data_IF_527206377117
#
_entry.id   IF_527206377117
#
_cell.length_a   1.000
_cell.length_b   1.000
_cell.length_c   1.000
_cell.angle_alpha   90.00
_cell.angle_beta   90.00
_cell.angle_gamma   90.00
#
_symmetry.space_group_name_H-M   'P 1'
#
loop_
_entity.id
_entity.type
_entity.pdbx_description
1 polymer ?
#
# COMPACT_ATOMS: atom_id res chain seq x y z
N UNK A 1 18.27 30.43 24.02
CA UNK A 1 18.91 31.04 22.98
C UNK A 1 19.26 29.70 22.68
N UNK A 2 19.26 29.23 21.68
CA UNK A 2 20.52 28.30 20.72
C UNK A 2 19.47 27.70 20.10
N UNK A 3 18.72 27.60 18.82
CA UNK A 3 18.23 26.72 18.43
C UNK A 3 19.08 26.09 17.53
N UNK A 4 18.66 24.63 17.70
CA UNK A 4 19.17 23.49 17.36
C UNK A 4 18.51 23.75 15.59
N UNK A 5 18.82 24.26 14.64
CA UNK A 5 18.46 24.09 13.18
C UNK A 5 19.39 23.45 12.90
N UNK A 6 18.73 22.26 12.98
CA UNK A 6 19.62 20.84 11.90
C UNK A 6 18.14 19.97 11.83
N UNK A 7 17.68 20.48 11.01
CA UNK A 7 17.03 19.57 9.97
C UNK A 7 17.57 18.68 9.35
N UNK A 8 18.00 17.82 9.61
CA UNK A 8 18.95 17.04 8.51
C UNK A 8 18.11 16.81 7.53
N UNK A 9 18.68 16.93 6.46
CA UNK A 9 17.83 16.62 5.40
C UNK A 9 18.38 15.26 4.51
N UNK A 10 17.24 14.49 5.27
CA UNK A 10 17.14 12.98 5.36
C UNK A 10 17.33 12.61 3.91
N UNK A 11 17.86 11.64 3.27
CA UNK A 11 17.63 11.03 1.54
C UNK A 11 15.81 10.41 1.86
N UNK A 12 15.00 10.60 1.15
CA UNK A 12 14.22 9.85 0.78
C UNK A 12 14.15 8.41 1.25
N UNK A 13 13.41 7.52 1.48
CA UNK A 13 13.62 6.66 1.50
C UNK A 13 12.53 5.79 0.04
N UNK A 14 13.13 4.87 -0.34
CA UNK A 14 12.87 4.48 -2.08
C UNK A 14 11.66 4.15 -1.74
N UNK A 15 10.63 3.99 -0.73
CA UNK A 15 9.15 3.33 -0.74
C UNK A 15 8.79 4.61 0.62
N UNK A 16 7.74 5.45 -0.45
CA UNK A 16 7.09 6.86 0.19
C UNK A 16 5.41 6.50 1.00
N UNK A 17 5.11 5.28 0.22
CA UNK A 17 3.29 5.05 0.35
C UNK A 17 3.48 3.74 -0.39
N UNK A 18 2.15 2.80 0.12
CA UNK A 18 2.14 1.49 0.21
C UNK A 18 2.61 0.35 0.80
N UNK A 19 3.12 -1.08 -0.04
CA UNK A 19 1.96 -1.26 -0.90
C UNK A 19 0.57 -1.35 -0.61
N UNK A 20 -0.22 -0.93 -1.79
CA UNK A 20 -1.34 -1.20 -1.18
C UNK A 20 -2.04 -2.52 -2.09
N UNK A 21 -2.55 -3.26 -1.72
CA UNK A 21 -3.26 -4.73 -2.43
C UNK A 21 -4.86 -3.97 -2.46
N UNK A 22 -4.75 -3.81 -3.55
CA UNK A 22 -6.48 -3.25 -3.88
C UNK A 22 -7.38 -4.42 -4.44
N UNK A 23 -7.22 -5.54 -5.18
CA UNK A 23 -7.72 -6.30 -5.59
C UNK A 23 -6.53 -7.89 -5.42
N UNK A 24 -8.00 -8.73 -5.05
CA UNK A 24 -6.82 -10.05 -4.83
C UNK A 24 -8.34 -10.64 -5.19
N UNK A 25 -7.62 -11.17 -6.47
CA UNK A 25 -8.81 -12.36 -7.55
C UNK A 25 -7.48 -13.94 -7.50
N UNK A 26 -8.16 -15.05 -7.44
CA UNK A 26 -7.59 -16.31 -7.69
C UNK A 26 -6.25 -16.14 -8.86
N UNK A 27 -6.73 -15.54 -9.93
CA UNK A 27 -5.63 -15.39 -11.24
C UNK A 27 -4.91 -14.18 -11.34
N UNK A 28 -5.47 -12.69 -10.25
CA UNK A 28 -5.31 -11.21 -10.59
C UNK A 28 -4.71 -10.50 -9.08
N UNK A 29 -3.73 -10.70 -9.13
CA UNK A 29 -3.22 -9.09 -7.93
C UNK A 29 -3.17 -7.81 -8.73
N UNK A 30 -3.90 -7.11 -7.85
CA UNK A 30 -3.70 -5.05 -8.44
C UNK A 30 -3.29 -4.31 -6.89
N UNK A 31 -2.00 -4.10 -7.29
CA UNK A 31 -1.29 -3.16 -6.05
C UNK A 31 -0.90 -2.07 -6.73
N UNK A 32 -1.01 -0.98 -5.62
CA UNK A 32 0.18 0.13 -6.06
C UNK A 32 1.01 0.80 -4.86
N UNK A 33 1.94 1.52 -5.14
CA UNK A 33 3.05 1.84 -3.96
C UNK A 33 3.23 3.44 -4.71
N UNK A 34 3.57 4.21 -4.05
CA UNK A 34 4.67 5.68 -4.32
C UNK A 34 6.21 4.83 -4.23
N UNK A 35 7.11 5.31 -5.32
CA UNK A 35 8.17 5.23 -5.09
C UNK A 35 9.01 6.55 -4.82
N UNK A 36 10.38 7.36 -4.43
CA UNK A 36 10.71 8.40 -4.61
C UNK A 36 11.26 8.48 -5.66
N UNK A 37 11.37 7.32 -6.95
CA UNK A 37 12.25 7.47 -8.11
C UNK A 37 11.45 5.75 -9.01
N UNK A 38 11.78 6.05 -10.12
CA UNK A 38 11.25 4.49 -10.77
C UNK A 38 12.02 3.52 -9.95
N UNK A 39 11.24 2.26 -9.63
CA UNK A 39 11.36 1.12 -9.27
C UNK A 39 11.33 0.04 -9.67
N UNK A 40 12.06 -0.98 -10.07
CA UNK A 40 12.06 -2.39 -10.31
C UNK A 40 11.33 -3.17 -9.09
N UNK A 41 10.31 -3.75 -9.26
CA UNK A 41 9.55 -4.98 -8.10
C UNK A 41 9.58 -6.00 -8.71
N UNK A 42 10.16 -6.95 -8.00
CA UNK A 42 9.56 -8.52 -7.80
C UNK A 42 8.74 -8.68 -6.69
N UNK A 43 7.56 -9.26 -6.93
CA UNK A 43 6.81 -9.49 -6.34
C UNK A 43 6.68 -11.16 -5.99
N UNK A 44 6.89 -11.51 -4.90
CA UNK A 44 7.00 -12.56 -4.46
C UNK A 44 5.99 -13.46 -3.61
N UNK A 45 5.65 -14.41 -4.37
CA UNK A 45 4.41 -15.70 -3.77
C UNK A 45 4.53 -16.73 -3.12
N UNK A 46 4.44 -16.86 -1.94
CA UNK A 46 4.04 -18.37 -1.40
C UNK A 46 2.99 -18.77 -0.64
N UNK A 47 2.09 -20.02 -1.06
CA UNK A 47 1.29 -20.44 -0.68
C UNK A 47 1.33 -21.80 -0.64
N UNK A 48 0.61 -22.91 0.31
CA UNK A 48 1.30 -24.28 0.68
C UNK A 48 0.58 -24.62 1.81
N UNK A 49 0.56 -25.90 2.33
CA UNK A 49 -0.10 -26.22 3.33
C UNK A 49 1.74 -26.55 4.19
N UNK A 50 1.18 -26.53 5.85
CA UNK A 50 2.66 -26.04 6.40
C UNK A 50 3.26 -27.54 6.25
N UNK A 51 3.05 -28.62 5.86
CA UNK A 51 3.73 -29.98 5.54
C UNK A 51 4.35 -30.17 4.51
N UNK A 52 4.57 -29.35 3.42
CA UNK A 52 4.75 -29.11 2.17
C UNK A 52 6.27 -28.21 2.68
N UNK A 53 7.65 -28.77 3.13
CA UNK A 53 8.54 -28.21 3.19
C UNK A 53 9.20 -27.43 2.01
N UNK A 54 8.91 -27.67 0.87
CA UNK A 54 8.62 -27.14 -0.31
C UNK A 54 8.00 -26.17 -1.26
N UNK A 55 7.58 -25.34 -0.50
CA UNK A 55 6.67 -24.15 -1.30
C UNK A 55 7.71 -22.88 -0.45
N UNK A 56 8.70 -22.90 -1.38
CA UNK A 56 9.52 -21.61 -1.71
C UNK A 56 8.37 -20.65 -2.67
N UNK A 57 9.07 -19.40 -2.57
CA UNK A 57 8.38 -18.27 -3.07
C UNK A 57 8.44 -18.17 -4.50
N UNK A 58 7.31 -18.18 -5.03
CA UNK A 58 7.33 -17.85 -6.75
C UNK A 58 7.72 -16.66 -7.01
N UNK A 59 8.61 -16.09 -7.53
CA UNK A 59 9.09 -14.52 -8.39
C UNK A 59 8.17 -14.20 -9.21
N UNK A 60 7.36 -12.57 -9.67
CA UNK A 60 7.01 -12.42 -10.33
C UNK A 60 7.77 -11.14 -10.75
N UNK A 61 8.55 -10.76 -11.58
CA UNK A 61 9.27 -9.87 -12.02
C UNK A 61 8.60 -8.42 -12.51
N UNK A 62 8.17 -7.44 -12.24
CA UNK A 62 6.68 -6.65 -12.54
C UNK A 62 7.58 -5.66 -13.84
N UNK A 63 7.71 -6.42 -15.17
CA UNK A 63 8.00 -5.32 -15.96
C UNK A 63 6.85 -5.17 -17.24
N UNK A 64 7.10 -4.36 -17.99
CA UNK A 64 6.33 -3.57 -19.08
C UNK A 64 4.87 -3.68 -18.94
N UNK A 65 3.99 -4.10 -19.25
CA UNK A 65 2.63 -4.74 -18.89
C UNK A 65 2.01 -4.38 -17.58
N UNK A 66 2.85 -4.92 -16.63
CA UNK A 66 2.64 -5.49 -15.11
C UNK A 66 2.91 -4.35 -14.34
N UNK A 67 3.55 -3.27 -14.62
CA UNK A 67 3.47 -2.10 -14.10
C UNK A 67 3.89 -0.96 -14.38
N UNK A 68 2.99 -0.43 -14.69
CA UNK A 68 3.12 1.40 -15.21
C UNK A 68 3.49 2.15 -13.60
N UNK A 69 4.52 3.01 -14.03
CA UNK A 69 4.85 4.24 -13.44
C UNK A 69 4.61 5.28 -14.09
N UNK A 70 4.03 6.31 -13.05
CA UNK A 70 3.64 7.71 -13.16
C UNK A 70 3.96 8.30 -12.24
N UNK A 71 5.21 9.17 -13.11
CA UNK A 71 6.00 10.40 -12.07
C UNK A 71 4.64 11.41 -12.03
N UNK A 72 4.82 11.71 -10.79
CA UNK A 72 3.61 13.11 -10.06
C UNK A 72 4.57 14.27 -9.17
N UNK A 73 5.64 13.78 -9.49
CA UNK A 73 6.69 15.03 -9.16
C UNK A 73 7.90 14.31 -9.11
N UNK A 74 9.17 15.24 -8.79
CA UNK A 74 10.88 14.73 -9.19
C UNK A 74 10.99 13.84 -8.31
N UNK A 75 10.09 13.09 -7.12
CA UNK A 75 10.74 12.76 -6.52
C UNK A 75 9.80 11.59 -5.88
N UNK A 76 8.30 11.59 -6.75
CA UNK A 76 7.41 11.01 -6.28
C UNK A 76 6.89 10.06 -7.81
N UNK A 77 6.79 8.82 -7.58
CA UNK A 77 6.26 7.97 -8.69
C UNK A 77 5.31 6.88 -7.95
N UNK A 78 3.86 6.82 -8.68
CA UNK A 78 3.41 5.87 -8.70
C UNK A 78 3.62 4.32 -9.34
N UNK A 79 3.47 3.42 -8.72
CA UNK A 79 3.79 2.09 -9.42
C UNK A 79 2.69 1.46 -9.44
N UNK A 80 1.70 1.21 -10.41
CA UNK A 80 0.07 0.76 -10.29
C UNK A 80 0.90 -0.59 -10.92
N UNK A 81 0.69 -1.81 -10.29
CA UNK A 81 1.08 -3.29 -10.52
C UNK A 81 -0.24 -3.68 -10.94
N UNK A 82 -0.50 -4.35 -11.76
CA UNK A 82 -1.35 -5.20 -12.37
C UNK A 82 -1.03 -6.45 -12.90
N UNK A 83 -1.12 -7.61 -12.04
CA UNK A 83 -0.26 -8.73 -12.28
C UNK A 83 -1.37 -10.12 -12.65
N UNK A 84 -1.37 -10.76 -13.66
CA UNK A 84 -2.17 -11.62 -13.62
C UNK A 84 -0.92 -12.71 -13.55
N UNK A 85 -1.67 -13.91 -13.19
CA UNK A 85 -1.16 -15.23 -12.30
C UNK A 85 -1.09 -16.28 -13.52
N UNK A 86 0.30 -17.06 -13.79
CA UNK A 86 0.31 -18.31 -14.80
C UNK A 86 -1.08 -19.35 -13.87
N UNK A 87 -0.87 -19.96 -12.47
CA UNK A 87 -1.63 -20.57 -11.93
C UNK A 87 -2.49 -19.52 -10.38
N UNK A 88 -3.79 -20.43 -10.63
CA UNK A 88 -4.87 -19.26 -9.68
C UNK A 88 -4.00 -20.04 -8.18
N UNK A 89 -4.18 -18.80 -7.44
CA UNK A 89 -3.69 -18.89 -5.87
C UNK A 89 -4.91 -19.52 -5.38
N UNK A 90 -4.50 -20.30 -4.21
CA UNK A 90 -5.86 -21.30 -3.15
C UNK A 90 -6.39 -20.08 -2.75
N UNK A 91 -8.31 -20.19 -3.06
CA UNK A 91 -8.99 -19.97 -2.46
C UNK A 91 -9.24 -20.64 -0.69
N UNK A 92 -9.91 -19.76 0.07
CA UNK A 92 -9.79 -19.63 1.56
C UNK A 92 -8.58 -19.95 2.08
N UNK A 93 -7.66 -19.49 1.86
CA UNK A 93 -6.05 -20.06 2.58
C UNK A 93 -5.27 -18.49 2.79
N UNK A 94 -4.47 -18.61 3.85
CA UNK A 94 -3.32 -17.73 3.50
C UNK A 94 -2.28 -18.08 2.29
N UNK A 95 -1.81 -16.77 1.57
CA UNK A 95 -1.11 -16.43 0.96
C UNK A 95 -0.07 -15.15 1.25
N UNK A 96 1.05 -15.52 1.90
CA UNK A 96 2.18 -14.94 1.94
C UNK A 96 2.85 -14.42 0.69
N UNK A 97 3.24 -12.65 1.05
CA UNK A 97 3.77 -12.33 -0.30
C UNK A 97 4.99 -11.40 0.57
N UNK A 98 5.56 -11.17 -0.82
CA UNK A 98 6.98 -9.95 -0.37
C UNK A 98 7.14 -9.42 -1.35
N UNK A 99 7.09 -7.62 -0.95
CA UNK A 99 7.87 -7.32 -2.88
C UNK A 99 9.21 -6.55 -2.19
N UNK A 100 10.39 -6.86 -3.43
CA UNK A 100 11.37 -6.67 -3.38
C UNK A 100 11.56 -5.25 -4.49
N UNK A 101 12.53 -4.56 -3.88
CA UNK A 101 13.22 -3.54 -4.87
C UNK A 101 14.49 -4.24 -5.50
N UNK A 102 14.96 -4.19 -6.57
CA UNK A 102 16.34 -4.62 -7.36
C UNK A 102 17.11 -3.60 -6.57
N UNK A 103 17.92 -4.25 -6.79
CA UNK A 103 19.50 -3.42 -6.18
C UNK A 103 19.77 -2.74 -4.03
N UNK A 104 18.18 -3.12 -3.77
CA UNK A 104 17.69 -3.01 -2.56
C UNK A 104 17.59 -4.16 -1.66
N UNK A 105 18.40 -4.60 -0.32
CA UNK A 105 18.24 -5.62 0.89
C UNK A 105 17.17 -6.19 0.94
N UNK A 106 16.52 -7.03 0.54
CA UNK A 106 15.41 -7.28 1.24
C UNK A 106 13.72 -7.03 0.86
N UNK A 107 12.66 -7.62 1.47
CA UNK A 107 11.79 -6.76 1.01
C UNK A 107 10.70 -6.21 2.12
N UNK A 108 9.61 -5.92 2.14
CA UNK A 108 8.58 -5.73 2.99
C UNK A 108 9.24 -5.89 4.35
N UNK A 109 9.73 -6.81 4.76
CA UNK A 109 10.39 -7.77 6.00
C UNK A 109 11.61 -6.69 6.51
N UNK A 110 12.06 -6.24 5.49
CA UNK A 110 13.37 -5.46 6.24
C UNK A 110 12.66 -3.58 5.96
N UNK A 111 12.30 -3.38 4.79
CA UNK A 111 12.26 -1.67 4.62
C UNK A 111 10.90 -1.37 5.56
N UNK A 112 9.91 -2.65 5.74
CA UNK A 112 8.65 -2.01 6.54
C UNK A 112 8.02 -2.66 7.12
N UNK A 113 8.87 -3.51 8.36
CA UNK A 113 8.99 -4.68 9.90
C UNK A 113 7.59 -4.13 10.21
N UNK A 114 6.96 -2.91 10.27
CA UNK A 114 5.95 -2.47 10.83
C UNK A 114 4.41 -2.82 10.08
N UNK A 115 4.35 -3.05 9.11
CA UNK A 115 3.51 -3.60 8.81
C UNK A 115 3.05 -5.35 8.78
N UNK A 116 3.67 -5.96 9.73
CA UNK A 116 4.00 -7.63 9.96
C UNK A 116 2.72 -7.50 10.94
N UNK A 117 1.86 -8.57 10.98
CA UNK A 117 1.27 -8.66 12.37
C UNK A 117 2.12 -9.81 13.10
N UNK A 118 1.64 -10.02 14.40
CA UNK A 118 2.46 -10.68 15.48
C UNK A 118 2.68 -11.74 15.12
N UNK A 119 3.50 -12.90 15.09
CA UNK A 119 3.95 -14.28 14.48
C UNK A 119 4.17 -14.34 13.07
N UNK A 120 3.43 -13.40 12.44
CA UNK A 120 3.61 -13.53 10.61
C UNK A 120 5.31 -13.19 10.66
N UNK A 121 5.68 -13.59 9.55
CA UNK A 121 7.07 -13.89 8.86
C UNK A 121 6.93 -13.00 7.42
N UNK A 122 6.22 -12.77 7.14
CA UNK A 122 5.81 -12.29 6.12
C UNK A 122 4.33 -11.10 5.86
N UNK A 123 4.19 -10.56 5.10
CA UNK A 123 2.64 -9.60 5.13
C UNK A 123 1.73 -11.12 4.54
N UNK A 124 0.85 -10.57 4.49
CA UNK A 124 -0.22 -12.44 3.57
C UNK A 124 -1.75 -11.55 3.75
N UNK A 125 -2.20 -11.91 2.90
CA UNK A 125 -3.96 -11.96 2.44
C UNK A 125 -4.44 -13.42 2.10
N UNK A 126 -5.70 -13.19 1.90
CA UNK A 126 -6.56 -14.61 1.86
C UNK A 126 -7.43 -14.18 0.76
N UNK A 127 -7.47 -15.04 -0.48
CA UNK A 127 -8.40 -14.99 -1.22
C UNK A 127 -9.53 -15.94 -0.98
N UNK A 128 -10.40 -15.23 -0.68
CA UNK A 128 -11.77 -15.61 -0.18
C UNK A 128 -13.09 -16.06 -1.25
N UNK A 129 -13.42 -17.47 -1.20
CA UNK A 129 -14.08 -18.01 -2.71
C UNK A 129 -15.70 -17.38 -1.95
N UNK A 130 -15.91 -16.45 -1.19
CA UNK A 130 -17.01 -16.27 -0.85
C UNK A 130 -17.11 -14.71 -0.05
N UNK A 131 -18.44 -13.75 -0.62
CA UNK A 131 -18.07 -12.24 0.72
C UNK A 131 -19.14 -12.61 1.23
N UNK A 132 -18.85 -12.97 2.79
CA UNK A 132 -19.50 -13.41 3.86
C UNK A 132 -19.27 -12.39 5.23
N UNK A 133 -18.21 -11.73 4.77
CA UNK A 133 -17.69 -10.58 5.69
C UNK A 133 -16.86 -9.37 5.12
N UNK A 134 -17.69 -8.52 4.65
CA UNK A 134 -17.77 -7.22 4.15
C UNK A 134 -17.50 -5.76 5.09
N UNK A 135 -16.26 -5.16 5.37
CA UNK A 135 -16.42 -4.00 5.83
C UNK A 135 -16.29 -2.90 4.77
N UNK A 136 -17.12 -1.93 5.79
CA UNK A 136 -17.34 -0.98 4.69
C UNK A 136 -16.87 0.42 5.78
N UNK A 137 -16.61 1.09 4.81
CA UNK A 137 -16.00 2.86 5.02
C UNK A 137 -16.14 4.19 3.97
N UNK A 138 -16.29 5.21 4.93
CA UNK A 138 -17.32 6.08 4.28
C UNK A 138 -16.32 7.27 4.99
N UNK A 139 -16.32 8.64 4.70
CA UNK A 139 -16.07 10.01 5.28
C UNK A 139 -14.65 9.88 6.69
N UNK A 140 -13.81 9.73 5.78
CA UNK A 140 -12.74 9.23 6.85
C UNK A 140 -11.66 10.95 6.41
N UNK A 141 -12.59 11.70 7.35
CA UNK A 141 -11.96 13.39 7.86
C UNK A 141 -10.97 13.64 8.99
N UNK A 142 -10.12 13.26 8.42
CA UNK A 142 -8.46 13.16 9.30
C UNK A 142 -8.98 14.33 10.60
N UNK A 143 -8.83 15.21 10.90
CA UNK A 143 -9.33 16.41 11.82
C UNK A 143 -10.57 15.85 12.65
N UNK A 144 -11.31 15.29 12.59
CA UNK A 144 -12.57 15.14 12.93
C UNK A 144 -12.03 14.54 14.87
N UNK A 145 -13.13 14.75 15.54
CA UNK A 145 -12.77 14.86 16.46
C UNK A 145 -12.94 13.01 17.42
N UNK A 146 -13.45 12.37 16.71
CA UNK A 146 -13.47 10.88 16.63
C UNK A 146 -12.17 9.89 16.29
N UNK A 147 -12.14 9.07 16.99
CA UNK A 147 -11.05 8.19 16.82
C UNK A 147 -11.32 7.30 15.31
N UNK A 148 -10.06 7.24 14.76
CA UNK A 148 -9.34 6.46 13.69
C UNK A 148 -10.20 5.38 13.18
N UNK A 149 -10.99 5.18 12.34
CA UNK A 149 -12.10 3.92 11.82
C UNK A 149 -10.89 3.19 11.43
N UNK A 150 -10.18 2.96 10.85
CA UNK A 150 -9.35 2.09 10.12
C UNK A 150 -8.48 1.32 11.18
N UNK A 151 -8.24 1.72 12.29
CA UNK A 151 -7.43 1.03 13.60
C UNK A 151 -8.31 0.10 13.97
N UNK A 152 -9.74 0.29 13.63
CA UNK A 152 -10.33 -0.90 14.58
C UNK A 152 -10.32 -2.42 13.15
N UNK A 153 -10.15 -1.59 11.98
CA UNK A 153 -9.57 -3.11 10.78
C UNK A 153 -8.85 -3.42 10.88
N UNK A 154 -7.53 -2.56 11.58
CA UNK A 154 -6.29 -2.76 11.47
C UNK A 154 -6.39 -4.00 12.58
N UNK A 155 -7.00 -3.74 14.07
CA UNK A 155 -7.13 -4.40 14.74
C UNK A 155 -7.73 -5.88 14.62
N UNK A 156 -8.87 -5.70 13.70
CA UNK A 156 -9.90 -7.06 13.43
C UNK A 156 -8.51 -7.81 12.70
N UNK A 157 -7.93 -7.24 11.45
CA UNK A 157 -6.85 -7.79 10.74
C UNK A 157 -5.81 -8.24 11.70
N UNK A 158 -5.54 -8.07 12.84
CA UNK A 158 -4.36 -8.31 14.18
C UNK A 158 -4.88 -9.72 14.62
N UNK A 159 -6.37 -9.94 14.86
CA UNK A 159 -7.06 -11.02 15.61
C UNK A 159 -7.38 -12.06 14.92
N UNK A 160 -7.25 -11.84 13.62
CA UNK A 160 -8.07 -13.01 12.54
C UNK A 160 -7.10 -14.48 12.23
N UNK A 161 -6.87 -14.99 12.98
CA UNK A 161 -6.35 -16.09 12.64
C UNK A 161 -6.57 -17.16 11.72
N UNK A 162 -7.56 -17.86 11.55
CA UNK A 162 -8.42 -18.15 10.67
C UNK A 162 -8.93 -17.57 9.01
N UNK A 163 -8.20 -18.37 8.21
CA UNK A 163 -8.39 -17.23 6.85
C UNK A 163 -9.86 -17.21 6.70
N UNK A 164 -10.70 -18.25 6.95
CA UNK A 164 -12.12 -18.08 6.89
C UNK A 164 -12.80 -17.17 7.40
N UNK A 165 -12.23 -16.34 8.61
CA UNK A 165 -12.62 -15.28 8.79
C UNK A 165 -12.22 -13.81 8.52
N UNK A 166 -10.64 -13.95 8.25
CA UNK A 166 -10.17 -12.86 6.97
C UNK A 166 -11.75 -12.18 6.60
N UNK A 167 -11.64 -10.95 6.60
CA UNK A 167 -12.43 -9.80 5.93
C UNK A 167 -11.96 -10.00 4.31
N UNK A 168 -13.51 -10.69 3.32
CA UNK A 168 -13.05 -10.90 2.16
C UNK A 168 -13.16 -9.39 1.08
N UNK A 169 -13.58 -8.22 1.51
CA UNK A 169 -13.80 -7.10 1.02
C UNK A 169 -14.02 -6.26 1.80
N UNK A 170 -12.72 -4.63 2.03
CA UNK A 170 -13.05 -3.55 2.40
C UNK A 170 -13.72 -2.80 1.33
N UNK A 171 -14.82 -2.12 1.29
CA UNK A 171 -15.59 -1.08 0.71
C UNK A 171 -15.53 0.12 1.07
N UNK A 172 -14.79 0.80 0.56
CA UNK A 172 -14.77 2.27 0.70
C UNK A 172 -15.47 3.42 -0.40
N UNK A 173 -16.39 3.52 0.04
CA UNK A 173 -17.67 4.44 -0.98
C UNK A 173 -17.35 5.74 -1.21
N UNK A 174 -16.41 6.38 -0.88
CA UNK A 174 -16.42 8.09 -0.89
C UNK A 174 -15.63 8.55 0.76
N UNK A 175 -15.36 9.85 0.34
CA UNK A 175 -15.27 10.92 1.47
C UNK A 175 -13.98 10.23 2.35
N UNK A 176 -12.72 9.62 1.18
CA UNK A 176 -11.43 9.14 1.57
C UNK A 176 -10.50 10.41 2.17
N UNK A 177 -11.10 11.42 1.42
CA UNK A 177 -10.27 12.71 1.56
C UNK A 177 -11.06 13.47 1.31
N UNK A 178 -10.47 14.95 1.82
CA UNK A 178 -11.43 16.11 1.86
C UNK A 178 -10.90 16.93 1.29
N UNK A 179 -11.05 18.42 0.00
CA UNK A 179 -10.04 19.08 -0.68
C UNK A 179 -10.83 20.52 -0.46
N UNK A 180 -11.92 20.70 0.41
CA UNK A 180 -12.56 21.63 0.74
C UNK A 180 -12.37 22.33 2.17
N UNK A 181 -12.19 21.15 3.06
CA UNK A 181 -12.34 21.44 4.31
C UNK A 181 -10.99 20.54 4.89
N UNK A 182 -10.12 21.63 5.16
CA UNK A 182 -8.77 20.55 5.65
C UNK A 182 -8.11 21.41 7.10
N UNK A 183 -7.75 20.88 7.68
CA UNK A 183 -6.91 21.38 8.96
C UNK A 183 -6.16 22.10 8.96
N UNK A 184 -5.75 23.56 9.35
CA UNK A 184 -4.22 24.52 8.81
C UNK A 184 -3.34 24.03 9.27
N UNK A 185 -3.24 22.90 10.36
CA UNK A 185 -1.65 22.07 10.43
C UNK A 185 -0.84 20.91 9.30
N UNK A 186 -2.33 20.30 8.66
CA UNK A 186 -2.60 19.28 7.54
C UNK A 186 -2.45 19.66 6.45
N UNK A 187 -2.69 21.29 6.04
CA UNK A 187 -2.35 21.84 4.89
C UNK A 187 -1.17 22.03 4.71
N UNK A 188 -0.37 22.82 5.45
CA UNK A 188 1.02 22.89 5.93
C UNK A 188 1.67 22.04 5.97
N UNK A 189 1.60 20.46 6.24
CA UNK A 189 2.21 19.34 6.23
C UNK A 189 2.30 18.91 4.77
N UNK A 190 1.04 18.96 3.96
CA UNK A 190 0.72 18.54 2.61
C UNK A 190 1.53 19.52 1.91
N UNK A 191 1.38 20.85 2.22
CA UNK A 191 2.35 22.07 1.25
C UNK A 191 4.27 22.26 0.98
N UNK A 192 4.29 21.31 2.63
CA UNK A 192 6.00 20.59 2.84
C UNK A 192 6.12 19.84 2.04
N UNK A 193 5.30 18.96 1.86
CA UNK A 193 5.33 17.96 1.39
C UNK A 193 5.36 17.80 -0.14
N UNK A 194 4.80 18.99 -0.40
CA UNK A 194 4.53 19.05 -2.08
C UNK A 194 6.07 19.38 -2.74
N UNK A 195 6.43 20.33 -1.85
CA UNK A 195 7.83 21.36 -2.22
C UNK A 195 9.13 20.16 -1.92
N UNK A 196 9.07 19.20 -0.86
CA UNK A 196 9.82 18.03 -0.63
C UNK A 196 9.73 16.94 -1.77
N UNK A 197 8.80 16.49 -2.50
CA UNK A 197 8.05 15.83 -3.62
C UNK A 197 8.89 15.98 -4.84
N UNK A 198 8.72 17.88 -4.68
CA UNK A 198 8.14 18.14 -6.20
C UNK A 198 7.34 17.80 -6.91
N UNK A 199 6.30 17.41 -6.27
CA UNK A 199 5.01 17.83 -7.10
C UNK A 199 4.73 18.37 -8.27
N UNK A 200 4.27 17.94 -9.26
CA UNK A 200 3.60 18.73 -10.56
C UNK A 200 2.63 19.66 -9.95
N UNK A 201 2.68 20.85 -10.70
CA UNK A 201 1.25 21.43 -10.60
C UNK A 201 0.42 20.81 -11.40
N UNK A 202 -1.16 20.55 -11.82
CA UNK A 202 -1.99 20.28 -12.89
C UNK A 202 -2.67 21.54 -13.37
N UNK A 203 -2.38 21.74 -14.55
CA UNK A 203 -2.94 22.49 -15.14
C UNK A 203 -4.75 22.13 -15.71
N UNK A 204 -5.32 22.84 -14.80
CA UNK A 204 -7.18 23.13 -15.07
C UNK A 204 -7.35 23.34 -16.53
N UNK A 205 -7.10 23.13 -17.59
CA UNK A 205 -7.67 23.61 -18.95
C UNK A 205 -9.60 24.17 -18.53
N UNK A 206 -9.81 25.65 -18.51
CA UNK A 206 -11.06 26.16 -18.55
C UNK A 206 -10.96 26.92 -17.11
N UNK A 207 -10.58 26.70 -16.47
CA UNK A 207 -10.06 27.45 -15.19
C UNK A 207 -10.33 28.83 -14.84
N UNK A 208 -11.09 29.40 -15.01
CA UNK A 208 -11.09 30.90 -14.81
C UNK A 208 -10.89 31.71 -13.52
N UNK A 209 -9.98 31.96 -13.55
CA UNK A 209 -8.88 32.71 -11.74
C UNK A 209 -8.71 34.05 -12.57
N UNK A 210 -9.42 34.61 -12.49
CA UNK A 210 -9.54 36.38 -12.38
C UNK A 210 -8.50 36.81 -11.64
#
# INVERSE_FOLDING_TARGET
MSSSSAEHCASLPSILAGPLLRRQEAGRLVLWLVGSRPLNLTLSLRHGAADAASSGFIDYPLTGQQCQVVAVGRHAFIHLIDLQLEADLPLDAWVDYDLRVEGEPGGITEWAPHLLYEGAVYPNFVVRSSIDHLLHGSCRKPHHCAAEGLLCVDRLLADTQDPLQRPALLMMSGDQIYADDVAGPMLRAIHALIERLGLFDEHLDGAVVD
#
